data_IF_093052650253
#
_entry.id   IF_093052650253
#
_cell.length_a   1.000
_cell.length_b   1.000
_cell.length_c   1.000
_cell.angle_alpha   90.00
_cell.angle_beta   90.00
_cell.angle_gamma   90.00
#
_symmetry.space_group_name_H-M   'P 1'
#
loop_
_entity.id
_entity.type
_entity.pdbx_description
1 polymer ?
#
# COMPACT_ATOMS: atom_id res chain seq x y z
N UNK A 1 -11.49 0.15 1.82
CA UNK A 1 -12.27 1.41 1.78
C UNK A 1 -10.64 2.71 1.70
N UNK A 2 -10.93 3.33 1.16
CA UNK A 2 -9.85 4.69 1.30
C UNK A 2 -10.54 5.84 2.18
N UNK A 3 -9.74 6.15 2.89
CA UNK A 3 -10.34 7.48 3.65
C UNK A 3 -9.36 9.13 3.62
N UNK A 4 -8.31 8.46 3.00
CA UNK A 4 -8.28 10.55 2.21
C UNK A 4 -8.66 10.96 1.45
N UNK A 5 -9.09 12.75 1.83
CA UNK A 5 -9.63 12.86 0.86
C UNK A 5 -9.09 13.59 -0.24
N UNK A 6 -7.99 15.04 0.07
CA UNK A 6 -7.31 15.65 -0.18
C UNK A 6 -5.44 15.71 0.69
N UNK A 7 -4.98 16.30 -0.19
CA UNK A 7 -3.53 16.51 0.39
C UNK A 7 -3.49 17.63 0.69
N UNK A 8 -2.64 18.12 1.41
CA UNK A 8 -2.13 19.24 1.83
C UNK A 8 -0.81 19.98 0.55
N UNK A 9 -0.74 21.24 0.08
CA UNK A 9 0.24 21.98 -0.25
C UNK A 9 1.43 21.16 -0.57
N UNK A 10 2.42 21.11 -1.62
CA UNK A 10 3.58 20.63 -1.54
C UNK A 10 4.38 21.15 -0.75
N UNK A 11 5.06 20.70 0.55
CA UNK A 11 6.05 21.61 0.86
C UNK A 11 7.48 20.32 1.52
N UNK A 12 8.19 20.64 1.21
CA UNK A 12 9.12 20.02 1.71
C UNK A 12 9.59 18.86 0.95
N UNK A 13 9.28 18.68 -0.12
CA UNK A 13 9.30 17.42 -1.13
C UNK A 13 8.20 16.68 -0.64
N UNK A 14 7.23 17.38 -0.23
CA UNK A 14 5.75 15.82 0.40
C UNK A 14 4.43 16.65 -0.23
N UNK A 15 3.89 15.79 0.20
CA UNK A 15 1.99 16.27 -0.10
C UNK A 15 2.00 14.61 1.63
N UNK A 16 1.06 15.85 2.67
CA UNK A 16 0.69 15.30 3.49
C UNK A 16 -0.77 15.23 2.92
N UNK A 17 -1.83 14.25 3.83
CA UNK A 17 -2.53 14.49 3.59
C UNK A 17 -3.08 15.46 4.85
N UNK A 18 -4.68 15.97 4.22
CA UNK A 18 -5.19 16.70 4.95
C UNK A 18 -5.66 16.33 6.22
N UNK A 19 -6.03 16.77 7.61
CA UNK A 19 -6.51 16.76 8.78
C UNK A 19 -7.83 15.19 8.57
N UNK A 20 -7.88 14.29 8.40
CA UNK A 20 -8.73 13.61 8.34
C UNK A 20 -9.57 13.82 9.83
N UNK A 21 -10.48 14.80 9.79
CA UNK A 21 -11.68 15.38 10.73
C UNK A 21 -12.73 14.48 11.09
N UNK A 22 -13.04 13.88 9.38
CA UNK A 22 -14.54 12.83 9.90
C UNK A 22 -14.00 11.54 10.39
N UNK A 23 -12.68 11.54 10.24
CA UNK A 23 -12.63 9.81 10.13
C UNK A 23 -13.63 8.91 11.63
N UNK A 24 -13.67 8.88 12.71
CA UNK A 24 -14.48 8.71 13.45
C UNK A 24 -15.73 8.21 12.90
N UNK A 25 -16.75 9.22 12.34
CA UNK A 25 -17.92 9.17 11.44
C UNK A 25 -17.62 8.01 10.71
N UNK A 26 -16.71 7.98 9.81
CA UNK A 26 -16.26 7.42 8.28
C UNK A 26 -15.97 6.05 9.02
N UNK A 27 -15.54 5.59 9.87
CA UNK A 27 -15.14 3.99 10.21
C UNK A 27 -15.89 3.53 11.20
N UNK A 28 -16.90 4.65 11.39
CA UNK A 28 -18.58 4.11 12.13
C UNK A 28 -19.31 3.51 10.84
N UNK A 29 -18.98 4.08 9.98
CA UNK A 29 -20.00 3.81 8.53
C UNK A 29 -18.93 2.38 8.32
N UNK A 30 -18.11 2.35 7.77
CA UNK A 30 -17.79 1.61 7.12
C UNK A 30 -17.51 -0.12 8.26
N UNK A 31 -17.48 0.07 9.37
CA UNK A 31 -18.23 -1.34 10.28
C UNK A 31 -19.38 -1.69 10.01
N UNK A 32 -20.45 -1.21 9.84
CA UNK A 32 -21.74 -1.43 9.42
C UNK A 32 -21.89 -2.28 8.04
N UNK A 33 -20.61 -1.58 7.04
CA UNK A 33 -20.45 -2.69 6.10
C UNK A 33 -19.26 -3.29 5.51
N UNK A 34 -19.42 -3.80 6.42
CA UNK A 34 -18.15 -4.87 6.97
C UNK A 34 -16.87 -5.21 6.45
N UNK A 35 -16.57 -3.83 6.05
CA UNK A 35 -15.21 -3.52 5.78
C UNK A 35 -14.13 -3.77 6.44
N UNK A 36 -13.15 -4.86 6.08
CA UNK A 36 -11.72 -5.33 6.19
C UNK A 36 -10.84 -3.94 7.24
N UNK A 37 -10.55 -3.73 6.17
CA UNK A 37 -9.58 -2.67 5.54
C UNK A 37 -10.01 -1.28 5.40
N UNK A 38 -8.65 -0.21 5.71
CA UNK A 38 -8.80 1.22 5.59
C UNK A 38 -7.46 1.66 4.99
N UNK A 39 -7.36 2.51 3.36
CA UNK A 39 -6.22 2.86 3.13
C UNK A 39 -6.30 4.74 3.79
N UNK A 40 -5.21 4.93 3.56
CA UNK A 40 -4.81 6.24 3.41
C UNK A 40 -3.33 6.33 2.61
N UNK A 41 -3.22 7.64 1.71
CA UNK A 41 -2.53 7.95 1.16
C UNK A 41 -1.58 9.50 0.82
N UNK A 42 -0.34 9.26 0.49
CA UNK A 42 0.56 10.30 0.73
C UNK A 42 1.50 9.94 -0.14
N UNK A 43 2.19 11.48 -0.57
CA UNK A 43 3.25 11.16 -2.26
C UNK A 43 4.39 12.14 -1.46
N UNK A 44 5.11 11.15 -2.08
CA UNK A 44 7.05 12.14 -1.83
C UNK A 44 7.46 11.93 -3.44
N UNK A 45 7.69 13.21 -3.23
CA UNK A 45 8.41 13.96 -4.23
C UNK A 45 9.71 14.24 -4.32
N UNK A 46 10.76 14.10 -3.09
CA UNK A 46 11.92 14.08 -3.33
C UNK A 46 12.41 13.54 -1.53
N UNK A 47 13.88 13.42 -1.85
CA UNK A 47 14.55 12.82 -0.65
C UNK A 47 14.81 14.48 0.71
N UNK A 48 13.69 14.79 0.62
CA UNK A 48 13.83 15.60 1.96
C UNK A 48 13.34 14.68 3.18
N UNK A 49 14.29 14.91 4.31
CA UNK A 49 14.33 14.13 5.66
C UNK A 49 13.06 14.56 6.41
N UNK A 50 13.24 15.38 6.35
CA UNK A 50 12.11 16.21 7.40
C UNK A 50 10.49 16.23 6.85
N UNK A 51 10.48 16.17 5.80
CA UNK A 51 9.19 15.98 4.56
C UNK A 51 8.44 14.67 4.99
N UNK A 52 9.55 13.40 4.58
CA UNK A 52 9.65 11.78 4.20
C UNK A 52 9.03 11.89 5.87
N UNK A 53 9.90 12.36 6.88
CA UNK A 53 9.44 11.96 8.82
C UNK A 53 8.03 12.43 9.01
N UNK A 54 7.47 13.23 8.99
CA UNK A 54 6.50 14.19 8.57
C UNK A 54 5.20 12.86 7.89
N UNK A 55 5.34 12.47 6.60
CA UNK A 55 4.96 11.86 5.82
C UNK A 55 4.46 10.32 7.26
N UNK A 56 5.91 9.47 7.30
CA UNK A 56 5.95 8.70 8.46
C UNK A 56 5.09 8.58 9.56
N UNK A 57 5.49 9.52 10.37
CA UNK A 57 4.80 9.69 11.48
C UNK A 57 3.13 10.03 11.37
N UNK A 58 2.42 11.03 10.36
CA UNK A 58 1.22 11.10 9.95
C UNK A 58 0.59 9.45 9.79
N UNK A 59 1.06 9.04 8.57
CA UNK A 59 0.98 7.43 8.25
C UNK A 59 0.50 7.15 9.66
N UNK A 60 1.20 7.06 10.53
CA UNK A 60 1.23 5.65 11.48
C UNK A 60 0.47 5.90 12.59
N UNK A 61 0.37 7.96 12.59
CA UNK A 61 -0.86 8.52 13.83
C UNK A 61 -2.56 7.95 13.81
N UNK A 62 -2.34 8.13 12.05
CA UNK A 62 -3.71 8.08 11.75
C UNK A 62 -4.22 6.26 11.57
N UNK A 63 -3.02 5.66 10.85
CA UNK A 63 -2.38 3.97 11.30
C UNK A 63 -3.15 3.44 12.73
N UNK A 64 -2.58 4.19 13.48
CA UNK A 64 -2.87 3.57 15.20
C UNK A 64 -4.79 3.60 15.07
N UNK A 65 -4.77 5.32 14.98
CA UNK A 65 -6.96 5.20 15.07
C UNK A 65 -7.46 4.21 14.32
N UNK A 66 -6.87 3.87 13.16
CA UNK A 66 -7.59 3.22 12.12
C UNK A 66 -7.55 1.43 12.90
N UNK A 67 -6.90 0.97 13.24
CA UNK A 67 -6.45 -0.33 14.01
C UNK A 67 -7.10 -0.38 15.02
N UNK A 68 -6.97 0.63 16.28
CA UNK A 68 -8.04 0.73 17.20
C UNK A 68 -9.51 0.97 16.94
N UNK A 69 -10.10 1.87 15.75
CA UNK A 69 -11.27 0.96 15.36
C UNK A 69 -11.73 -0.28 14.97
N UNK A 70 -11.02 -1.23 14.74
CA UNK A 70 -10.81 -2.65 14.40
C UNK A 70 -10.52 -2.74 13.20
N UNK A 71 -10.27 -2.05 12.28
CA UNK A 71 -9.51 -1.96 10.60
C UNK A 71 -8.30 -2.56 10.61
N UNK A 72 -7.66 -2.85 9.31
CA UNK A 72 -5.91 -2.97 9.17
C UNK A 72 -6.25 -2.47 8.61
N UNK A 73 -5.00 -0.98 8.91
CA UNK A 73 -4.37 0.23 8.37
C UNK A 73 -3.79 -0.41 7.37
N UNK A 74 -3.92 0.13 5.98
CA UNK A 74 -3.34 -0.01 4.32
C UNK A 74 -2.30 1.63 4.45
N UNK A 75 -1.18 1.28 4.72
CA UNK A 75 -0.23 2.90 4.98
C UNK A 75 0.10 2.67 3.05
N UNK A 76 -0.16 3.26 2.48
CA UNK A 76 -0.05 4.13 1.11
C UNK A 76 1.00 5.31 1.12
N UNK A 77 1.99 4.94 0.53
CA UNK A 77 3.23 5.89 0.38
C UNK A 77 3.80 5.98 -0.83
N UNK A 78 3.47 6.71 -1.31
CA UNK A 78 4.26 6.84 -3.05
C UNK A 78 5.22 7.59 -3.00
N UNK A 79 5.93 6.87 -3.72
CA UNK A 79 7.03 7.94 -3.96
C UNK A 79 7.17 7.96 -5.03
N UNK A 80 7.13 9.48 -5.81
CA UNK A 80 6.82 9.71 -7.38
C UNK A 80 8.29 9.12 -8.09
N UNK A 81 7.58 8.85 -9.15
CA UNK A 81 8.59 7.81 -10.42
C UNK A 81 9.54 8.83 -11.48
N UNK A 82 9.19 10.18 -11.11
CA UNK A 82 9.98 11.06 -11.29
C UNK A 82 10.79 11.46 -10.53
N UNK A 83 10.96 11.07 -9.19
CA UNK A 83 11.60 11.97 -8.45
C UNK A 83 13.28 11.24 -8.40
N UNK A 84 14.08 12.45 -9.17
CA UNK A 84 15.59 12.61 -9.65
C UNK A 84 16.23 11.70 -8.04
N UNK A 85 15.76 11.66 -6.68
CA UNK A 85 16.61 11.13 -5.78
C UNK A 85 15.79 10.28 -5.49
N UNK A 86 14.76 9.53 -6.49
CA UNK A 86 13.80 7.99 -5.65
C UNK A 86 14.74 7.39 -4.78
N UNK A 87 16.23 6.76 -4.97
CA UNK A 87 16.64 5.56 -4.14
C UNK A 87 16.64 6.57 -2.73
N UNK A 88 16.85 7.57 -2.69
CA UNK A 88 17.70 8.44 -1.33
C UNK A 88 16.42 8.58 -0.75
N UNK A 89 15.51 8.77 -0.99
CA UNK A 89 13.72 9.26 -0.63
C UNK A 89 13.62 7.57 0.00
N UNK A 90 13.86 6.38 -0.42
CA UNK A 90 13.33 5.20 0.07
C UNK A 90 14.08 5.05 1.10
N UNK A 91 15.76 4.92 1.23
CA UNK A 91 16.56 5.15 2.59
C UNK A 91 15.80 5.87 3.49
N UNK A 92 15.63 7.42 3.31
CA UNK A 92 14.62 7.59 4.76
C UNK A 92 13.47 7.21 4.71
N UNK A 93 12.89 7.16 3.85
CA UNK A 93 11.10 6.08 4.69
C UNK A 93 11.25 4.93 5.01
N UNK A 94 12.28 3.58 4.24
CA UNK A 94 12.55 2.54 5.15
C UNK A 94 12.84 2.87 6.12
N UNK A 95 13.80 3.96 6.59
CA UNK A 95 14.64 4.03 8.11
C UNK A 95 13.15 4.45 8.62
N UNK A 96 12.48 5.26 8.67
CA UNK A 96 11.48 5.91 9.40
C UNK A 96 10.52 4.67 9.95
N UNK A 97 9.99 4.38 8.48
CA UNK A 97 8.93 3.27 8.72
C UNK A 97 9.81 1.97 10.03
N UNK A 98 10.61 1.46 9.47
CA UNK A 98 11.75 1.07 10.98
C UNK A 98 11.73 1.12 12.31
N UNK A 99 11.86 2.44 12.43
CA UNK A 99 11.75 3.47 13.79
C UNK A 99 10.46 3.41 14.34
N UNK A 100 9.15 3.70 13.39
CA UNK A 100 8.06 3.16 13.75
C UNK A 100 7.67 1.99 14.50
N UNK A 101 7.73 1.15 13.42
CA UNK A 101 7.64 -0.37 13.87
C UNK A 101 7.99 -1.13 14.74
N UNK A 102 9.43 -0.47 15.73
CA UNK A 102 9.99 -0.95 16.64
C UNK A 102 9.24 -0.73 18.02
N UNK A 103 8.30 0.41 17.72
CA UNK A 103 7.63 1.07 19.02
C UNK A 103 5.99 0.36 18.64
N UNK A 104 5.59 -0.48 18.04
CA UNK A 104 4.31 -0.92 17.91
C UNK A 104 4.64 -2.44 19.38
N UNK A 105 3.32 -2.16 19.79
CA UNK A 105 2.84 -3.42 20.01
C UNK A 105 2.10 -4.55 19.53
N UNK A 106 0.87 -4.41 19.70
CA UNK A 106 -0.01 -5.42 19.05
C UNK A 106 -0.54 -4.86 17.67
N UNK A 107 -0.50 -3.58 17.43
CA UNK A 107 -0.84 -3.29 16.22
C UNK A 107 -0.26 -3.69 14.89
N UNK A 108 -0.57 -4.11 14.22
CA UNK A 108 -0.90 -4.95 12.87
C UNK A 108 -1.45 -4.02 11.41
N UNK A 109 0.01 -3.67 10.57
CA UNK A 109 -0.29 -3.04 10.03
C UNK A 109 0.12 -3.46 7.82
N UNK A 110 -0.50 -3.11 7.68
CA UNK A 110 0.28 -3.10 5.38
C UNK A 110 0.24 -1.90 4.97
N UNK A 111 1.42 -2.16 4.39
CA UNK A 111 2.15 -0.83 3.59
C UNK A 111 1.92 -1.12 1.83
N UNK A 112 1.70 -0.27 1.13
CA UNK A 112 1.59 0.14 0.25
C UNK A 112 2.49 1.13 -0.67
N UNK A 113 3.63 0.83 -1.35
CA UNK A 113 4.57 1.65 -1.43
C UNK A 113 5.38 1.62 -2.85
N UNK A 114 5.96 2.63 -3.50
CA UNK A 114 6.23 2.59 -4.88
C UNK A 114 7.39 1.16 -5.01
N UNK A 115 7.33 0.52 -6.13
CA UNK A 115 8.41 -0.59 -6.34
C UNK A 115 9.62 0.21 -6.24
N UNK A 116 10.47 -1.05 -5.22
CA UNK A 116 11.78 -0.17 -4.65
C UNK A 116 12.82 -0.14 -6.22
N UNK A 117 13.66 0.80 -6.21
CA UNK A 117 14.39 0.88 -6.99
C UNK A 117 15.85 -0.22 -6.93
N UNK A 118 15.76 -0.82 -5.74
CA UNK A 118 16.79 -2.11 -5.89
C UNK A 118 15.98 -2.86 -5.34
N UNK A 119 15.96 -4.06 -6.01
CA UNK A 119 15.54 -5.12 -5.37
C UNK A 119 15.64 -5.94 -4.30
N UNK A 120 14.93 -6.53 -3.47
CA UNK A 120 14.44 -6.80 -1.89
C UNK A 120 14.76 -6.12 -0.58
N UNK A 121 14.57 -4.46 -1.29
CA UNK A 121 15.15 -3.11 -0.16
C UNK A 121 13.99 -3.07 0.61
N UNK A 122 12.76 -3.41 0.80
CA UNK A 122 11.70 -3.24 2.02
C UNK A 122 11.80 -4.83 2.20
N UNK A 123 12.67 -6.00 2.17
CA UNK A 123 12.57 -7.07 3.09
C UNK A 123 12.27 -7.04 4.02
N UNK A 124 13.52 -6.59 5.03
CA UNK A 124 13.36 -5.92 6.37
C UNK A 124 11.98 -5.47 7.23
N UNK A 125 11.14 -4.98 6.01
CA UNK A 125 9.99 -4.37 6.49
C UNK A 125 8.82 -5.18 5.99
N UNK A 126 9.04 -6.37 5.12
CA UNK A 126 7.93 -7.54 5.23
C UNK A 126 8.35 -9.09 6.14
N UNK A 127 9.44 -8.66 6.79
CA UNK A 127 9.83 -9.82 7.32
C UNK A 127 9.40 -9.53 9.37
N UNK A 128 9.34 -8.26 9.17
CA UNK A 128 8.58 -7.76 10.66
C UNK A 128 6.97 -8.43 10.98
N UNK A 129 7.47 -8.51 12.68
CA UNK A 129 5.84 -9.13 12.98
C UNK A 129 4.76 -8.80 12.93
N UNK A 130 4.67 -7.24 12.99
CA UNK A 130 3.70 -6.47 12.69
C UNK A 130 3.22 -6.00 11.77
N UNK A 131 3.98 -6.54 10.52
CA UNK A 131 3.47 -6.25 9.07
C UNK A 131 2.68 -7.31 8.36
N UNK A 132 1.64 -7.36 7.97
CA UNK A 132 0.87 -8.31 7.29
C UNK A 132 1.23 -8.61 6.21
N UNK A 133 1.67 -7.70 5.09
CA UNK A 133 2.22 -7.48 4.02
C UNK A 133 2.44 -6.49 3.28
N UNK A 134 3.39 -6.29 2.10
CA UNK A 134 3.87 -4.93 1.56
C UNK A 134 3.26 -5.32 0.39
N UNK A 135 2.47 -4.51 -0.28
CA UNK A 135 1.91 -4.29 -1.54
C UNK A 135 2.88 -3.11 -2.19
N UNK A 136 3.06 -3.80 -3.54
CA UNK A 136 3.79 -2.85 -4.27
C UNK A 136 2.74 -1.66 -5.10
N UNK A 137 2.92 -0.44 -5.47
CA UNK A 137 2.73 0.95 -6.16
C UNK A 137 3.00 0.31 -7.47
N UNK A 138 2.60 0.21 -8.50
CA UNK A 138 3.06 -0.25 -9.78
C UNK A 138 2.62 0.70 -11.20
N UNK A 139 2.19 1.82 -10.64
CA UNK A 139 2.18 2.83 -11.52
C UNK A 139 3.26 3.78 -11.94
N UNK A 140 3.39 4.27 -13.39
CA UNK A 140 4.34 4.98 -14.33
C UNK A 140 5.40 3.40 -14.83
N UNK A 141 5.34 2.64 -14.48
CA UNK A 141 5.73 1.29 -15.61
C UNK A 141 4.81 0.80 -16.36
N UNK A 142 5.02 0.25 -17.50
CA UNK A 142 4.95 -0.89 -18.03
C UNK A 142 3.85 -1.80 -17.48
N UNK A 143 3.64 -2.76 -18.08
CA UNK A 143 2.94 -4.25 -17.26
C UNK A 143 3.91 -5.15 -16.99
N UNK A 144 5.05 -5.09 -18.24
CA UNK A 144 6.18 -5.97 -18.54
C UNK A 144 7.14 -5.44 -16.97
N UNK A 145 7.56 -4.19 -17.46
CA UNK A 145 8.29 -3.66 -16.30
C UNK A 145 8.31 -3.86 -14.98
N UNK A 146 6.59 -3.24 -14.66
CA UNK A 146 5.96 -4.00 -13.37
C UNK A 146 6.61 -5.04 -13.30
N UNK A 147 5.94 -6.01 -13.86
CA UNK A 147 5.93 -7.32 -13.20
C UNK A 147 7.65 -7.97 -13.80
N UNK A 148 8.31 -8.20 -14.15
CA UNK A 148 9.88 -8.36 -14.09
C UNK A 148 10.42 -7.47 -12.83
N UNK A 149 10.36 -6.37 -12.47
CA UNK A 149 10.73 -5.31 -11.24
C UNK A 149 10.27 -6.17 -10.07
N UNK A 150 8.80 -6.31 -10.03
CA UNK A 150 8.07 -7.00 -8.74
C UNK A 150 8.67 -8.36 -8.51
N UNK A 151 9.12 -9.46 -9.69
CA UNK A 151 9.37 -10.13 -9.57
C UNK A 151 11.35 -10.63 -8.50
N UNK A 152 11.67 -9.20 -8.39
CA UNK A 152 12.53 -9.32 -7.79
C UNK A 152 12.84 -8.83 -6.14
N UNK A 153 11.80 -9.09 -5.81
CA UNK A 153 10.96 -8.41 -4.25
C UNK A 153 10.47 -9.74 -3.71
N UNK A 154 11.09 -10.23 -2.54
CA UNK A 154 10.34 -11.19 -1.94
C UNK A 154 9.66 -10.88 -1.15
N UNK A 155 8.22 -11.44 -0.94
CA UNK A 155 6.90 -11.41 -0.20
C UNK A 155 6.19 -9.93 -0.38
N UNK A 156 6.96 -9.39 -1.13
CA UNK A 156 5.89 -8.16 -1.71
C UNK A 156 4.91 -8.83 -3.21
N UNK A 157 3.69 -8.26 -2.47
CA UNK A 157 2.12 -8.44 -3.56
C UNK A 157 2.53 -7.47 -4.61
N UNK A 158 1.68 -7.59 -5.87
CA UNK A 158 1.19 -6.62 -6.64
C UNK A 158 -0.36 -5.92 -6.27
N UNK A 159 -0.53 -4.54 -6.08
CA UNK A 159 -1.27 -4.14 -6.32
C UNK A 159 -2.08 -3.03 -7.65
N UNK A 160 -2.61 -3.79 -8.36
CA UNK A 160 -3.08 -3.38 -9.54
C UNK A 160 -4.27 -2.60 -9.54
N UNK A 161 -4.37 -1.33 -9.52
CA UNK A 161 -5.45 -0.38 -9.39
C UNK A 161 -5.54 -0.14 -10.78
N UNK A 162 -5.13 0.71 -11.52
CA UNK A 162 -5.60 1.13 -12.88
C UNK A 162 -5.05 0.07 -14.04
N UNK A 163 -4.24 -0.47 -13.62
CA UNK A 163 -3.51 -1.87 -14.90
C UNK A 163 -5.07 -2.63 -15.36
N UNK A 164 -6.15 -2.80 -14.30
CA UNK A 164 -7.30 -3.93 -14.06
C UNK A 164 -8.27 -3.20 -15.04
N UNK A 165 -8.54 -1.75 -14.91
CA UNK A 165 -9.33 -0.93 -16.05
C UNK A 165 -8.78 0.24 -16.96
N UNK A 166 -7.67 -0.31 -17.94
CA UNK A 166 -7.00 0.82 -18.30
C UNK A 166 -7.57 0.09 -20.04
N UNK A 167 -8.18 -0.70 -20.83
CA UNK A 167 -8.72 -0.84 -21.72
C UNK A 167 -10.43 -0.86 -21.40
N UNK A 168 -11.09 -0.68 -20.45
CA UNK A 168 -12.28 -0.42 -20.18
C UNK A 168 -12.36 0.75 -20.90
N UNK A 169 -14.15 0.42 -21.63
CA UNK A 169 -14.09 1.86 -21.90
C UNK A 169 -15.83 1.71 -22.01
N UNK A 170 -16.59 3.30 -22.01
CA UNK A 170 -17.92 3.20 -21.40
C UNK A 170 -18.93 2.89 -23.09
N UNK A 171 -18.19 2.78 -23.92
CA UNK A 171 -18.81 1.74 -25.10
C UNK A 171 -18.54 1.19 -25.84
N UNK A 172 -18.27 0.05 -24.90
CA UNK A 172 -17.93 -1.17 -24.94
C UNK A 172 -19.70 -1.97 -24.44
N UNK A 173 -19.95 -2.89 -25.38
CA UNK A 173 -20.94 -3.82 -25.18
C UNK A 173 -20.48 -4.80 -23.78
N UNK A 174 -21.91 -5.62 -23.18
CA UNK A 174 -21.30 -6.35 -22.11
C UNK A 174 -20.45 -7.03 -22.38
N UNK A 175 -20.53 -8.08 -23.53
CA UNK A 175 -19.52 -9.18 -24.32
C UNK A 175 -18.48 -8.42 -23.96
N UNK A 176 -17.64 -7.52 -24.46
CA UNK A 176 -16.46 -6.65 -24.76
C UNK A 176 -16.02 -6.71 -23.84
N UNK A 177 -16.87 -5.95 -22.87
CA UNK A 177 -16.47 -5.21 -21.72
C UNK A 177 -15.86 -6.85 -20.57
N UNK A 178 -16.69 -7.52 -20.24
CA UNK A 178 -16.79 -8.47 -19.54
C UNK A 178 -15.35 -9.67 -20.33
N UNK A 179 -15.09 -9.57 -21.37
CA UNK A 179 -13.76 -10.41 -22.04
C UNK A 179 -12.94 -9.91 -21.42
N UNK A 180 -12.93 -8.13 -21.82
CA UNK A 180 -11.54 -7.51 -21.45
C UNK A 180 -11.25 -7.87 -19.75
N UNK A 181 -12.28 -7.24 -19.24
CA UNK A 181 -12.30 -7.76 -17.64
C UNK A 181 -11.24 -8.43 -16.90
N UNK A 182 -11.55 -9.98 -17.80
CA UNK A 182 -11.34 -11.42 -17.64
C UNK A 182 -10.03 -11.46 -17.88
N UNK A 183 -10.15 -11.09 -18.53
CA UNK A 183 -8.13 -10.99 -18.99
C UNK A 183 -7.72 -10.31 -18.92
N UNK A 184 -8.13 -9.02 -18.57
CA UNK A 184 -6.81 -8.44 -17.44
C UNK A 184 -6.74 -8.97 -15.83
N UNK A 185 -7.99 -9.65 -15.32
CA UNK A 185 -8.08 -10.10 -13.78
C UNK A 185 -7.04 -11.51 -13.63
N UNK A 186 -7.40 -12.22 -15.28
CA UNK A 186 -6.56 -13.64 -15.61
C UNK A 186 -5.01 -13.32 -15.39
N UNK A 187 -5.07 -12.13 -16.42
CA UNK A 187 -3.27 -11.84 -16.33
C UNK A 187 -2.70 -11.20 -14.98
N UNK A 188 -3.20 -10.12 -14.43
CA UNK A 188 -3.07 -10.33 -12.83
C UNK A 188 -2.75 -11.18 -11.96
N UNK A 189 -4.15 -12.16 -11.85
CA UNK A 189 -4.15 -13.43 -10.99
C UNK A 189 -2.60 -14.34 -11.58
N UNK A 190 -2.07 -14.98 -13.23
CA UNK A 190 -0.90 -15.34 -13.13
C UNK A 190 0.66 -15.18 -12.96
N UNK A 191 0.39 -13.55 -12.71
CA UNK A 191 1.26 -12.59 -12.27
C UNK A 191 1.90 -13.25 -10.93
N UNK A 192 0.43 -12.73 -10.29
CA UNK A 192 0.37 -12.64 -8.62
C UNK A 192 0.64 -14.09 -8.10
N UNK A 193 0.26 -15.20 -8.68
CA UNK A 193 0.41 -16.91 -8.46
C UNK A 193 1.86 -16.96 -8.89
N UNK A 194 2.73 -16.60 -9.45
CA UNK A 194 4.38 -16.41 -9.89
C UNK A 194 4.60 -16.40 -9.08
N UNK A 195 4.41 -15.56 -7.95
CA UNK A 195 4.66 -14.65 -6.92
C UNK A 195 4.05 -15.66 -5.29
N UNK A 196 3.16 -16.16 -5.48
CA UNK A 196 2.36 -16.69 -4.50
C UNK A 196 2.87 -18.07 -4.24
N UNK A 197 3.06 -18.76 -5.35
CA UNK A 197 3.87 -20.26 -5.39
C UNK A 197 5.54 -20.50 -4.92
N UNK A 198 5.91 -19.41 -4.28
CA UNK A 198 7.38 -19.26 -3.50
C UNK A 198 6.96 -18.78 -2.12
N UNK A 199 5.63 -19.26 -1.75
CA UNK A 199 5.65 -18.54 -0.57
C UNK A 199 5.36 -19.54 0.79
N UNK A 200 5.83 -20.54 1.64
CA UNK A 200 5.59 -21.04 2.64
C UNK A 200 4.73 -20.98 3.55
N UNK A 201 4.06 -21.36 4.26
CA UNK A 201 2.81 -20.80 5.43
C UNK A 201 2.60 -19.91 6.38
N UNK A 202 3.05 -18.96 6.06
CA UNK A 202 3.24 -18.11 7.33
C UNK A 202 1.87 -17.42 7.74
N UNK A 203 0.67 -17.13 6.73
CA UNK A 203 -0.53 -16.54 6.93
C UNK A 203 -1.53 -17.31 7.58
N UNK A 204 -1.07 -18.44 8.14
CA UNK A 204 -2.42 -19.26 8.84
C UNK A 204 -2.35 -18.35 10.40
N UNK A 205 -0.91 -18.13 11.11
CA UNK A 205 -1.18 -17.72 12.47
C UNK A 205 -1.32 -16.57 12.77
N UNK A 206 -0.95 -15.16 11.59
CA UNK A 206 -1.31 -14.09 12.25
C UNK A 206 -2.60 -13.25 11.59
N UNK A 207 -3.22 -14.38 11.28
CA UNK A 207 -4.76 -14.20 11.04
C UNK A 207 -5.85 -14.11 12.25
N UNK A 208 -5.37 -15.32 12.96
CA UNK A 208 -6.22 -15.79 13.97
C UNK A 208 -6.78 -14.44 15.09
N UNK A 209 -5.48 -13.63 15.64
CA UNK A 209 -6.19 -12.60 16.73
C UNK A 209 -7.08 -11.71 15.85
N UNK A 210 -6.98 -11.37 14.42
CA UNK A 210 -7.58 -10.04 13.74
C UNK A 210 -9.56 -10.87 13.66
N UNK A 211 -9.70 -12.02 13.41
CA UNK A 211 -10.93 -12.78 13.70
C UNK A 211 -11.71 -12.65 14.91
N UNK A 212 -10.86 -12.62 16.02
CA UNK A 212 -11.03 -12.62 17.37
C UNK A 212 -11.75 -11.40 17.69
N UNK A 213 -11.61 -9.76 17.14
CA UNK A 213 -11.45 -8.73 17.11
C UNK A 213 -12.71 -8.48 16.70
N UNK A 214 -13.52 -9.13 15.79
CA UNK A 214 -14.51 -8.70 14.56
C UNK A 214 -15.49 -9.86 15.03
#
# INVERSE_FOLDING_TARGET
MKVDQDKEEKENDVQLMKPLTNLDYILSEAKRQNVFGVKIHSVIYGANKDGIKDIVSQQFKYGKKIYDAGFIPLLEIEIDNYSENKAESEKILKTEIMKHLKFLDEEVFMFRVSIPAKPNFYKAVTENPNVLGVVALLEGYTQEDAVNKLANNDNMIAGFSKALLKNLHVDQDDEKFHSVLKAAAEKIYQISLSYVLYLHPIATTQLIPITNKL
#
